data_IF_295045019569
#
_entry.id   IF_295045019569
#
_cell.length_a   1.000
_cell.length_b   1.000
_cell.length_c   1.000
_cell.angle_alpha   90.00
_cell.angle_beta   90.00
_cell.angle_gamma   90.00
#
_symmetry.space_group_name_H-M   'P 1'
#
loop_
_entity.id
_entity.type
_entity.pdbx_description
1 polymer ?
#
# COMPACT_ATOMS: atom_id res chain seq x y z
N UNK A 1 2.32 5.14 -11.47
CA UNK A 1 1.54 5.62 -10.34
C UNK A 1 1.54 6.08 -8.70
N UNK A 2 1.50 6.76 -8.04
CA UNK A 2 1.84 6.56 -6.63
C UNK A 2 0.64 6.58 -5.87
N UNK A 3 0.68 5.76 -4.76
CA UNK A 3 -0.77 5.46 -3.92
C UNK A 3 0.14 5.49 -2.90
N UNK A 4 -0.65 6.32 -2.12
CA UNK A 4 -0.52 6.52 -0.14
C UNK A 4 -1.26 5.75 0.29
N UNK A 5 -0.80 5.02 1.33
CA UNK A 5 -1.87 4.39 2.41
C UNK A 5 -1.52 5.25 3.20
N UNK A 6 -2.70 5.98 4.33
CA UNK A 6 -2.03 6.95 5.54
C UNK A 6 -3.23 6.15 6.46
N UNK A 7 -2.81 6.09 7.49
CA UNK A 7 -3.65 5.87 8.58
C UNK A 7 -4.21 7.47 9.85
N UNK A 8 -5.40 7.36 10.04
CA UNK A 8 -6.02 8.73 10.58
C UNK A 8 -5.20 8.56 12.29
N UNK A 9 -5.30 6.99 12.73
CA UNK A 9 -4.94 6.73 13.52
C UNK A 9 -4.22 5.85 14.08
N UNK A 10 -2.63 5.34 13.93
CA UNK A 10 -1.79 5.02 14.74
C UNK A 10 -2.05 3.76 15.05
N UNK A 11 -1.88 2.33 14.53
CA UNK A 11 -2.32 0.98 15.23
C UNK A 11 -3.78 0.99 14.62
N UNK A 12 -4.48 1.20 14.75
CA UNK A 12 -6.24 0.87 14.86
C UNK A 12 -6.88 0.57 13.62
N UNK A 13 -6.17 0.78 12.31
CA UNK A 13 -6.98 0.71 10.89
C UNK A 13 -6.99 -0.35 10.33
N UNK A 14 -5.29 -1.34 10.55
CA UNK A 14 -5.15 -2.07 9.54
C UNK A 14 -3.83 -1.85 8.07
N UNK A 15 -3.48 0.08 8.52
CA UNK A 15 -3.12 0.40 7.85
C UNK A 15 -1.95 -0.24 6.73
N UNK A 16 -0.90 -0.77 7.17
CA UNK A 16 -0.08 -1.91 6.68
C UNK A 16 -0.42 -3.14 5.80
N UNK A 17 -1.66 -3.66 6.83
CA UNK A 17 -2.10 -4.44 5.83
C UNK A 17 -2.94 -4.36 4.82
N UNK A 18 -3.62 -2.84 4.94
CA UNK A 18 -4.31 -2.74 3.75
C UNK A 18 -3.34 -1.99 2.61
N UNK A 19 -2.42 -1.98 2.93
CA UNK A 19 -0.78 -1.79 1.89
C UNK A 19 -0.44 -2.74 1.15
N UNK A 20 -0.06 -3.77 1.67
CA UNK A 20 -0.05 -4.70 1.36
C UNK A 20 -1.32 -5.16 0.93
N UNK A 21 -1.87 -5.62 0.99
CA UNK A 21 -3.35 -6.40 0.19
C UNK A 21 -3.87 -5.71 -0.88
N UNK A 22 -3.50 -4.14 -1.32
CA UNK A 22 -3.65 -3.28 -2.12
C UNK A 22 -2.68 -3.78 -3.49
N UNK A 23 -1.26 -3.21 -2.32
CA UNK A 23 -0.30 -3.85 -3.79
C UNK A 23 -0.09 -5.44 -4.41
N UNK A 24 -0.30 -6.16 -3.50
CA UNK A 24 -0.50 -7.68 -3.96
C UNK A 24 -1.95 -7.64 -4.75
N UNK A 25 -2.72 -6.70 -4.96
CA UNK A 25 -4.26 -6.68 -5.61
C UNK A 25 -3.83 -6.17 -7.09
N UNK A 26 -2.80 -5.34 -6.66
CA UNK A 26 -2.43 -4.54 -8.11
C UNK A 26 -1.38 -5.47 -9.11
N UNK A 27 -0.18 -6.04 -8.42
CA UNK A 27 0.63 -6.73 -8.91
C UNK A 27 -0.03 -8.30 -9.59
N UNK A 28 -1.00 -8.90 -9.17
CA UNK A 28 -2.02 -9.76 -9.96
C UNK A 28 -2.50 -9.32 -10.80
N UNK A 29 -3.20 -8.33 -10.98
CA UNK A 29 -4.31 -7.70 -11.83
C UNK A 29 -3.98 -6.99 -13.06
N UNK A 30 -2.74 -6.26 -12.92
CA UNK A 30 -1.96 -5.54 -13.95
C UNK A 30 -1.13 -6.48 -14.91
N UNK A 31 -0.59 -6.84 -14.23
CA UNK A 31 0.70 -8.01 -14.77
C UNK A 31 1.72 -7.07 -14.73
N UNK A 32 2.19 -6.13 -13.72
CA UNK A 32 3.08 -4.98 -13.96
C UNK A 32 3.81 -4.79 -12.18
N UNK A 33 5.05 -4.05 -12.38
CA UNK A 33 6.11 -4.58 -11.47
C UNK A 33 5.29 -3.29 -10.32
N UNK A 34 5.14 -3.71 -9.33
CA UNK A 34 4.71 -3.01 -8.19
C UNK A 34 5.77 -2.75 -7.28
N UNK A 35 6.35 -1.78 -6.74
CA UNK A 35 7.01 -1.60 -5.79
C UNK A 35 5.98 -1.33 -4.45
N UNK A 36 6.09 -2.01 -3.05
CA UNK A 36 5.90 -1.72 -2.03
C UNK A 36 6.43 -0.78 -0.99
N UNK A 37 6.26 -0.23 0.33
CA UNK A 37 7.28 0.55 0.78
C UNK A 37 6.69 0.90 2.09
N UNK A 38 7.29 1.80 3.33
CA UNK A 38 6.76 2.12 4.01
C UNK A 38 7.81 3.19 4.31
N UNK A 39 7.27 4.01 5.52
CA UNK A 39 7.85 5.08 5.92
C UNK A 39 8.52 5.27 7.57
N UNK A 40 7.92 3.85 8.46
CA UNK A 40 9.09 4.08 9.15
C UNK A 40 9.25 3.07 9.35
N UNK A 41 10.82 2.74 9.55
CA UNK A 41 11.70 1.48 9.28
C UNK A 41 12.06 0.81 10.44
N UNK A 42 11.42 1.33 11.72
CA UNK A 42 11.66 1.08 13.14
C UNK A 42 10.51 0.00 13.23
N UNK A 43 9.49 0.14 12.17
CA UNK A 43 8.47 -0.46 12.77
C UNK A 43 8.41 -2.24 11.66
N UNK A 44 8.89 -3.19 12.45
CA UNK A 44 8.57 -4.54 11.59
C UNK A 44 7.66 -5.29 10.78
N UNK A 45 6.37 -4.50 11.40
CA UNK A 45 4.99 -4.82 10.62
C UNK A 45 4.78 -5.14 9.24
N UNK A 46 5.49 -4.56 8.09
CA UNK A 46 5.16 -4.92 7.33
C UNK A 46 5.84 -6.17 6.97
N UNK A 47 7.68 -6.02 7.15
CA UNK A 47 8.06 -7.33 7.18
C UNK A 47 7.45 -8.55 7.99
N UNK A 48 7.12 -8.36 9.20
CA UNK A 48 7.21 -9.82 9.88
C UNK A 48 5.48 -10.57 8.95
N UNK A 49 4.60 -8.93 8.55
CA UNK A 49 3.57 -9.88 7.63
C UNK A 49 3.62 -10.86 6.40
N UNK A 50 4.91 -10.84 5.82
CA UNK A 50 5.86 -11.19 4.90
C UNK A 50 6.48 -12.11 5.61
N UNK A 51 6.74 -12.59 6.58
CA UNK A 51 7.74 -13.36 7.14
C UNK A 51 9.13 -12.87 6.99
N UNK A 52 9.21 -11.94 6.21
CA UNK A 52 10.97 -11.54 6.33
C UNK A 52 11.13 -11.03 7.28
N UNK A 53 10.88 -11.29 8.45
CA UNK A 53 12.07 -10.58 9.52
C UNK A 53 13.34 -10.86 9.52
N UNK A 54 13.82 -11.16 9.09
CA UNK A 54 15.52 -11.87 8.98
C UNK A 54 16.12 -11.84 7.43
N UNK A 55 15.54 -11.13 6.35
CA UNK A 55 16.66 -11.72 5.18
C UNK A 55 17.68 -10.81 5.26
N UNK A 56 19.17 -11.26 5.94
CA UNK A 56 20.13 -10.59 6.56
C UNK A 56 21.23 -10.51 4.89
N UNK A 57 20.70 -10.43 3.42
CA UNK A 57 21.27 -9.69 2.34
C UNK A 57 21.75 -8.46 2.76
N UNK A 58 22.67 -8.22 3.33
CA UNK A 58 22.97 -6.79 3.26
C UNK A 58 23.02 -5.89 1.78
N UNK A 59 23.12 -6.72 0.65
CA UNK A 59 22.68 -5.89 -0.58
C UNK A 59 21.55 -5.38 -0.79
N UNK A 60 20.47 -5.78 -0.70
CA UNK A 60 18.77 -5.67 -0.40
C UNK A 60 18.41 -4.67 0.39
N UNK A 61 19.61 -4.24 1.30
CA UNK A 61 19.46 -3.32 2.22
C UNK A 61 18.92 -1.76 2.13
N UNK A 62 18.12 -1.45 2.63
CA UNK A 62 17.73 0.26 1.77
C UNK A 62 18.66 0.73 2.03
N UNK A 63 19.63 0.79 3.02
CA UNK A 63 20.84 1.59 3.40
C UNK A 63 22.20 1.76 2.29
N UNK A 64 22.43 0.10 2.39
CA UNK A 64 22.94 -0.35 0.28
C UNK A 64 21.89 0.10 -0.73
N UNK A 65 21.18 0.42 -1.17
CA UNK A 65 20.52 0.65 -2.22
C UNK A 65 20.46 2.34 -2.16
N UNK A 66 20.42 3.18 -1.54
CA UNK A 66 20.57 4.71 -1.43
C UNK A 66 22.28 4.98 -1.64
N UNK A 67 23.27 4.21 -1.00
CA UNK A 67 24.56 4.30 -1.32
C UNK A 67 25.21 4.05 -2.55
N UNK A 68 24.20 3.36 -3.02
CA UNK A 68 24.78 2.96 -4.50
C UNK A 68 24.07 3.54 -5.55
N UNK A 69 22.72 4.25 -5.28
CA UNK A 69 22.44 5.58 -6.07
C UNK A 69 23.09 6.62 -6.08
N UNK A 70 23.55 7.00 -4.96
CA UNK A 70 24.33 8.44 -4.33
C UNK A 70 25.47 8.53 -5.43
N UNK A 71 26.36 7.26 -5.67
CA UNK A 71 27.21 7.02 -5.84
C UNK A 71 27.29 6.81 -7.47
N UNK A 72 26.20 6.79 -7.67
CA UNK A 72 26.09 6.60 -9.44
C UNK A 72 26.21 5.42 -9.99
N UNK A 73 26.67 4.22 -8.91
CA UNK A 73 26.64 2.78 -9.10
C UNK A 73 25.86 2.04 -9.16
N UNK A 74 24.32 2.14 -9.45
CA UNK A 74 22.75 1.91 -9.72
C UNK A 74 22.35 3.09 -10.29
N UNK A 75 20.96 2.14 -11.49
CA UNK A 75 20.41 3.63 -11.99
C UNK A 75 19.02 2.77 -11.69
N UNK A 76 18.09 4.08 -11.38
CA UNK A 76 16.69 3.71 -10.81
C UNK A 76 15.84 2.43 -11.91
N UNK A 77 16.19 2.10 -12.99
CA UNK A 77 15.69 1.03 -13.69
C UNK A 77 16.79 -0.52 -13.51
N UNK A 78 17.87 -0.45 -12.76
CA UNK A 78 18.12 -1.78 -12.30
C UNK A 78 17.69 -1.95 -10.76
N UNK A 79 16.95 -0.97 -9.68
CA UNK A 79 16.58 -1.30 -8.98
C UNK A 79 15.90 -2.24 -8.72
N UNK A 80 14.79 -3.27 -9.62
CA UNK A 80 13.99 -4.04 -9.00
C UNK A 80 15.14 -5.61 -8.47
N UNK A 81 16.32 -5.28 -8.94
CA UNK A 81 17.46 -6.45 -8.95
C UNK A 81 17.83 -6.75 -7.24
N UNK A 82 17.51 -5.59 -6.50
CA UNK A 82 18.05 -5.32 -5.17
C UNK A 82 17.03 -5.27 -4.38
N UNK A 83 15.56 -5.36 -4.90
CA UNK A 83 14.00 -5.64 -3.88
C UNK A 83 14.08 -6.89 -3.77
N UNK A 84 13.79 -6.99 -2.47
CA UNK A 84 13.24 -8.12 -1.78
C UNK A 84 12.06 -8.74 -2.82
N UNK A 85 11.60 -9.78 -3.37
CA UNK A 85 10.94 -10.46 -4.09
C UNK A 85 9.85 -11.32 -3.26
N UNK A 86 8.60 -10.22 -2.72
CA UNK A 86 8.15 -10.91 -2.09
C UNK A 86 6.56 -12.14 -3.09
N UNK A 87 6.38 -11.37 -4.11
CA UNK A 87 5.25 -12.25 -4.87
C UNK A 87 5.58 -11.50 -6.44
N UNK A 88 5.14 -12.47 -7.41
CA UNK A 88 5.37 -12.09 -8.89
C UNK A 88 4.80 -11.13 -8.94
N UNK A 89 5.70 -9.67 -9.56
CA UNK A 89 5.26 -8.82 -10.03
C UNK A 89 5.10 -7.78 -8.82
N UNK A 90 6.10 -8.02 -7.39
CA UNK A 90 5.61 -7.10 -6.30
C UNK A 90 6.42 -7.38 -5.88
N UNK A 91 7.52 -6.58 -5.56
CA UNK A 91 9.15 -5.83 -5.28
C UNK A 91 8.65 -5.24 -3.54
N UNK A 92 9.64 -5.57 -2.49
CA UNK A 92 9.75 -4.49 -1.38
C UNK A 92 10.62 -3.98 -1.61
N UNK A 93 10.84 -2.66 -0.55
CA UNK A 93 11.78 -1.91 -0.40
C UNK A 93 11.84 -2.07 1.05
N UNK A 94 11.92 -2.46 1.99
CA UNK A 94 11.97 -2.00 3.55
C UNK A 94 13.52 -2.42 4.27
N UNK A 95 13.61 -1.44 5.86
CA UNK A 95 14.87 -1.88 5.98
C UNK A 95 14.04 -1.83 7.87
N UNK A 96 15.04 -3.05 8.42
CA UNK A 96 14.23 -2.84 9.84
C UNK A 96 15.54 -1.64 10.49
N UNK A 97 16.63 -1.04 9.92
CA UNK A 97 17.65 -0.75 10.62
C UNK A 97 18.31 0.49 9.68
N UNK A 98 17.29 1.45 9.08
CA UNK A 98 18.08 2.58 8.51
C UNK A 98 19.13 3.39 9.29
N UNK A 99 20.14 3.45 9.02
CA UNK A 99 21.18 3.91 9.41
C UNK A 99 21.60 5.49 8.37
N UNK A 100 21.09 6.06 7.90
CA UNK A 100 20.84 6.71 6.96
C UNK A 100 20.31 7.68 7.32
N UNK A 101 20.82 9.22 6.72
CA UNK A 101 20.42 10.35 7.29
C UNK A 101 18.99 10.36 6.36
N UNK A 102 18.14 11.26 7.01
CA UNK A 102 16.61 11.25 6.78
C UNK A 102 16.74 12.63 5.63
N UNK A 103 17.43 13.16 5.11
CA UNK A 103 17.48 13.90 3.84
C UNK A 103 18.08 12.97 3.05
N UNK A 104 19.04 11.77 2.87
CA UNK A 104 19.12 10.98 1.84
C UNK A 104 17.78 10.08 1.18
N UNK A 105 17.37 9.54 2.75
CA UNK A 105 16.27 9.46 2.46
C UNK A 105 15.24 9.71 1.96
N UNK A 106 14.65 11.18 2.12
CA UNK A 106 13.80 11.69 1.31
C UNK A 106 14.18 11.87 -0.12
N UNK A 107 15.76 12.34 -0.17
CA UNK A 107 15.57 12.33 -1.71
C UNK A 107 15.45 10.98 -2.56
N UNK A 108 15.93 9.69 -1.82
CA UNK A 108 15.59 8.28 -2.71
C UNK A 108 14.19 8.37 -2.93
N UNK A 109 13.14 8.87 -2.22
CA UNK A 109 11.47 8.52 -2.49
C UNK A 109 11.38 9.57 -3.46
N UNK A 110 11.99 10.66 -3.30
CA UNK A 110 10.79 11.67 -4.11
C UNK A 110 11.52 11.26 -5.57
N UNK A 111 12.71 10.56 -5.53
CA UNK A 111 13.41 10.30 -7.00
C UNK A 111 12.58 9.00 -7.78
N UNK A 112 12.30 7.95 -6.66
CA UNK A 112 11.89 6.38 -6.70
C UNK A 112 10.03 7.07 -7.47
N UNK A 113 9.63 8.02 -6.76
CA UNK A 113 8.27 7.91 -6.64
C UNK A 113 7.88 9.27 -7.74
N UNK A 114 9.29 9.88 -8.57
CA UNK A 114 8.93 10.59 -9.91
C UNK A 114 9.34 10.19 -10.74
N UNK A 115 10.84 9.33 -10.66
CA UNK A 115 11.05 8.31 -11.39
C UNK A 115 10.75 6.88 -11.61
N UNK A 116 9.47 6.53 -11.71
CA UNK A 116 9.11 5.70 -11.87
C UNK A 116 9.52 4.63 -13.41
N UNK A 117 11.10 4.74 -13.60
CA UNK A 117 11.14 3.86 -14.62
C UNK A 117 10.78 2.37 -14.80
N UNK A 118 11.10 1.83 -13.49
CA UNK A 118 11.06 0.36 -13.36
C UNK A 118 9.56 -0.10 -12.68
N UNK A 119 8.73 0.91 -11.75
CA UNK A 119 7.88 0.68 -11.46
C UNK A 119 6.57 1.26 -12.02
N UNK A 120 5.36 0.24 -12.58
CA UNK A 120 4.27 1.37 -12.77
C UNK A 120 3.65 1.39 -11.67
N UNK A 121 3.59 0.98 -10.70
CA UNK A 121 2.99 1.68 -9.20
C UNK A 121 3.85 0.66 -8.19
N UNK A 122 4.19 2.69 -7.19
CA UNK A 122 4.17 2.53 -6.30
C UNK A 122 3.40 2.40 -5.14
N UNK A 123 3.11 2.01 -3.84
CA UNK A 123 2.43 1.87 -2.95
C UNK A 123 3.21 2.16 -1.64
N UNK A 124 2.95 3.09 -0.62
CA UNK A 124 3.89 3.74 0.43
C UNK A 124 3.02 3.45 1.45
N UNK A 125 2.99 2.82 2.28
CA UNK A 125 2.77 2.52 3.95
C UNK A 125 3.08 3.70 4.65
N UNK A 126 2.38 4.33 4.84
CA UNK A 126 2.41 5.67 5.88
C UNK A 126 1.84 5.77 7.02
N UNK A 127 2.89 4.87 7.61
CA UNK A 127 2.15 4.86 8.82
C UNK A 127 2.30 5.92 10.15
N UNK A 128 3.18 6.62 9.94
CA UNK A 128 3.55 7.94 10.88
C UNK A 128 2.85 9.20 11.20
N UNK A 129 1.70 9.37 9.90
CA UNK A 129 0.89 10.24 9.95
C UNK A 129 1.23 11.80 9.13
N UNK A 130 0.60 12.84 8.94
CA UNK A 130 1.48 14.18 8.50
C UNK A 130 2.45 15.04 8.94
N UNK A 131 3.11 14.13 10.18
CA UNK A 131 4.29 15.22 11.32
C UNK A 131 5.23 15.09 10.19
N UNK A 132 5.82 14.36 9.57
CA UNK A 132 7.26 14.10 9.23
C UNK A 132 6.84 15.02 7.64
N UNK A 133 8.16 15.47 7.59
CA UNK A 133 8.50 16.18 6.30
C UNK A 133 8.47 15.39 5.10
N UNK A 134 9.29 13.88 5.29
CA UNK A 134 8.94 12.86 4.18
C UNK A 134 7.39 12.68 4.05
N UNK A 135 6.39 12.36 5.42
CA UNK A 135 4.76 11.45 4.68
C UNK A 135 4.49 13.49 3.91
N UNK A 136 4.84 14.53 4.14
CA UNK A 136 4.28 15.61 3.27
C UNK A 136 4.49 15.51 1.78
N UNK A 137 5.69 15.11 1.62
CA UNK A 137 6.79 15.53 0.18
C UNK A 137 6.22 14.29 -0.15
N UNK A 138 5.74 13.18 0.39
CA UNK A 138 4.99 11.92 -0.40
C UNK A 138 3.63 12.39 -0.90
N UNK A 139 3.09 12.42 -0.35
CA UNK A 139 1.62 12.96 -0.56
C UNK A 139 1.88 13.84 -1.37
N UNK A 140 2.41 14.47 -1.31
CA UNK A 140 2.26 15.81 -3.07
C UNK A 140 2.57 15.10 -4.19
N UNK A 141 3.61 14.24 -4.16
CA UNK A 141 3.68 13.45 -5.27
C UNK A 141 2.91 12.30 -5.13
N UNK A 142 1.52 12.05 -4.44
CA UNK A 142 0.79 10.87 -4.87
C UNK A 142 -0.43 11.29 -5.48
N UNK A 143 -0.55 10.00 -6.53
CA UNK A 143 -2.11 10.56 -7.30
C UNK A 143 -3.51 9.57 -6.74
N UNK A 144 -3.22 9.14 -6.02
CA UNK A 144 -4.29 8.31 -4.78
C UNK A 144 -3.89 8.34 -3.65
N UNK A 145 -5.07 8.84 -2.44
CA UNK A 145 -4.59 8.11 -0.90
C UNK A 145 -5.58 7.45 -0.51
N UNK A 146 -5.50 6.53 0.11
CA UNK A 146 -6.45 5.67 0.44
C UNK A 146 -6.17 6.13 2.49
N UNK A 147 -7.59 6.16 3.20
CA UNK A 147 -7.85 6.37 4.04
C UNK A 147 -8.10 5.49 4.86
N UNK A 148 -7.98 3.94 5.23
CA UNK A 148 -8.16 3.17 6.03
C UNK A 148 -8.83 3.64 7.48
N UNK A 149 -9.98 2.84 7.21
CA UNK A 149 -10.61 3.43 8.98
C UNK A 149 -11.56 1.50 9.05
N UNK A 150 -11.99 1.88 10.38
CA UNK A 150 -12.73 0.33 10.70
C UNK A 150 -14.19 1.20 11.43
N UNK A 151 -14.92 0.41 11.58
CA UNK A 151 -16.60 0.60 12.01
C UNK A 151 -16.33 1.30 13.74
N UNK A 152 -15.68 2.38 13.90
CA UNK A 152 -15.74 3.38 14.99
C UNK A 152 -15.83 4.99 14.63
N UNK A 153 -16.48 5.56 15.24
CA UNK A 153 -17.31 6.67 14.93
C UNK A 153 -16.04 7.80 15.08
N UNK A 154 -15.06 7.25 16.67
CA UNK A 154 -14.01 8.62 16.30
C UNK A 154 -13.06 8.35 15.47
N UNK A 155 -13.02 7.17 14.80
CA UNK A 155 -11.66 6.71 13.58
C UNK A 155 -12.59 7.60 12.79
N UNK A 156 -13.59 7.67 12.28
CA UNK A 156 -14.56 8.62 10.93
C UNK A 156 -13.94 9.68 11.39
N UNK A 157 -13.87 10.33 12.61
CA UNK A 157 -14.06 12.09 12.68
C UNK A 157 -12.68 12.07 12.60
N UNK A 158 -11.74 11.70 13.27
CA UNK A 158 -10.27 11.46 12.72
C UNK A 158 -9.69 11.29 11.12
N UNK A 159 -10.32 10.38 10.98
CA UNK A 159 -10.72 10.71 9.36
C UNK A 159 -11.02 11.86 8.75
N UNK A 160 -11.59 12.13 8.42
CA UNK A 160 -12.36 13.47 7.95
C UNK A 160 -11.35 14.80 8.41
N UNK A 161 -10.97 14.74 9.86
CA UNK A 161 -9.76 15.72 10.36
C UNK A 161 -8.10 15.34 9.10
N UNK A 162 -8.05 14.05 8.57
CA UNK A 162 -6.47 13.68 8.20
C UNK A 162 -6.69 14.34 7.09
N UNK A 163 -7.72 14.06 6.23
CA UNK A 163 -8.41 14.35 4.69
C UNK A 163 -8.42 16.15 4.52
N UNK A 164 -8.48 16.35 5.08
CA UNK A 164 -8.49 18.65 5.56
C UNK A 164 -6.89 18.42 5.59
N UNK A 165 -6.14 18.04 6.09
CA UNK A 165 -4.99 18.02 6.77
C UNK A 165 -4.16 17.63 5.41
N UNK A 166 -4.33 16.51 4.64
CA UNK A 166 -3.46 15.82 3.65
C UNK A 166 -3.66 17.44 2.61
N UNK A 167 -5.21 17.54 2.10
CA UNK A 167 -5.49 18.80 0.85
C UNK A 167 -4.77 19.80 1.45
N UNK A 168 -4.00 20.73 2.98
CA UNK A 168 -4.09 21.65 3.01
C UNK A 168 -2.18 21.26 3.08
N UNK A 169 -1.54 20.14 3.05
CA UNK A 169 -0.08 20.04 3.44
C UNK A 169 0.01 20.24 1.69
N UNK A 170 -0.75 19.99 0.95
CA UNK A 170 -0.03 20.11 -0.32
C UNK A 170 -0.33 20.92 -1.23
N UNK A 171 0.95 21.48 -2.07
CA UNK A 171 0.90 22.59 -3.37
C UNK A 171 -0.70 22.92 -3.84
N UNK A 172 -1.48 24.26 -3.91
CA UNK A 172 -2.76 24.41 -4.87
C UNK A 172 -2.49 23.52 -6.04
N UNK A 173 -1.51 24.13 -6.43
CA UNK A 173 -1.20 23.53 -8.06
C UNK A 173 -1.39 21.42 -8.01
N UNK A 174 -1.18 21.14 -7.03
CA UNK A 174 -1.67 19.38 -7.05
C UNK A 174 -2.86 19.79 -6.47
N UNK A 175 -3.56 19.98 -5.47
CA UNK A 175 -5.10 20.09 -5.60
C UNK A 175 -6.15 20.46 -6.87
N UNK A 176 -5.43 21.50 -7.55
CA UNK A 176 -6.13 21.46 -8.87
C UNK A 176 -5.91 20.26 -9.74
N UNK A 177 -4.77 19.23 -9.57
CA UNK A 177 -4.77 18.14 -10.73
C UNK A 177 -5.58 17.45 -9.83
N UNK A 178 -6.33 17.60 -9.13
CA UNK A 178 -7.54 16.09 -8.52
C UNK A 178 -6.51 14.51 -7.38
N UNK A 179 -6.21 15.11 -6.78
CA UNK A 179 -5.57 13.68 -5.41
C UNK A 179 -6.91 13.36 -5.30
N UNK A 180 -6.68 11.86 -5.78
CA UNK A 180 -8.07 11.45 -5.34
C UNK A 180 -8.01 10.31 -3.72
N UNK A 181 -8.44 11.29 -3.26
CA UNK A 181 -8.93 10.56 -1.98
C UNK A 181 -9.82 9.53 -1.76
N UNK A 182 -9.88 8.75 -1.31
CA UNK A 182 -10.64 7.19 -0.60
C UNK A 182 -10.57 6.92 0.27
N UNK A 183 -11.45 6.60 1.15
CA UNK A 183 -11.48 5.88 2.44
C UNK A 183 -12.01 4.45 2.25
N UNK A 184 -11.28 3.50 2.87
CA UNK A 184 -11.12 1.99 2.69
C UNK A 184 -11.80 1.52 4.12
N UNK A 185 -13.02 1.41 4.35
CA UNK A 185 -13.50 0.39 5.28
C UNK A 185 -13.03 -0.82 5.70
N UNK A 186 -11.90 -0.88 6.35
CA UNK A 186 -11.26 -2.14 6.97
C UNK A 186 -12.39 -3.22 7.61
N UNK A 187 -12.59 -4.17 7.60
CA UNK A 187 -13.32 -5.29 8.42
C UNK A 187 -14.59 -5.12 8.20
N UNK A 188 -14.89 -4.78 6.99
CA UNK A 188 -16.54 -4.50 6.68
C UNK A 188 -17.37 -6.01 7.19
N UNK A 189 -18.38 -4.89 7.80
CA UNK A 189 -19.02 -6.20 7.94
C UNK A 189 -20.66 -5.45 7.67
N UNK A 190 -21.56 -5.79 6.89
CA UNK A 190 -23.18 -5.63 6.52
C UNK A 190 -23.95 -5.31 7.63
N UNK A 191 -23.57 -6.38 8.81
CA UNK A 191 -24.16 -6.67 10.22
C UNK A 191 -24.38 -5.36 10.93
N UNK A 192 -23.03 -4.32 11.21
CA UNK A 192 -22.67 -3.38 12.12
C UNK A 192 -23.36 -2.10 11.45
N UNK A 193 -22.97 -1.96 10.01
CA UNK A 193 -23.60 -0.53 9.75
C UNK A 193 -23.80 -0.96 7.94
N UNK A 194 -24.34 -0.08 6.71
CA UNK A 194 -24.58 -0.77 5.80
C UNK A 194 -23.03 0.54 5.38
N UNK A 195 -22.74 0.13 3.78
CA UNK A 195 -22.20 0.88 3.40
C UNK A 195 -22.65 2.43 3.00
N UNK A 196 -23.46 2.64 2.57
CA UNK A 196 -24.26 3.88 2.64
C UNK A 196 -24.86 4.80 3.94
N UNK A 197 -24.69 4.02 5.17
CA UNK A 197 -24.57 5.13 6.31
C UNK A 197 -22.90 5.29 6.83
N UNK A 198 -22.02 4.52 6.46
CA UNK A 198 -20.72 4.65 6.50
C UNK A 198 -20.48 5.75 5.59
N UNK A 199 -20.40 5.91 4.64
CA UNK A 199 -20.42 6.89 3.53
C UNK A 199 -20.72 8.22 3.91
N UNK A 200 -21.96 8.31 4.63
CA UNK A 200 -22.52 9.71 5.04
C UNK A 200 -21.91 9.58 6.20
N UNK A 201 -21.61 8.84 7.36
CA UNK A 201 -21.10 9.38 8.40
C UNK A 201 -19.45 10.55 7.91
N UNK A 202 -18.90 9.23 7.39
CA UNK A 202 -17.77 9.81 6.78
C UNK A 202 -17.77 11.45 5.98
N UNK A 203 -19.24 11.60 5.30
CA UNK A 203 -19.50 12.91 4.66
C UNK A 203 -18.99 13.16 3.22
N UNK A 204 -18.74 11.65 2.56
CA UNK A 204 -18.07 11.01 1.57
C UNK A 204 -19.36 10.61 0.60
N UNK A 205 -19.17 10.50 -0.90
CA UNK A 205 -20.16 10.10 -2.19
C UNK A 205 -19.55 8.95 -1.86
N UNK A 206 -20.42 7.66 -1.95
CA UNK A 206 -20.23 6.30 -2.03
C UNK A 206 -19.44 5.94 -3.01
N UNK A 207 -19.01 6.73 -4.13
CA UNK A 207 -18.29 6.48 -5.06
C UNK A 207 -16.21 6.21 -4.47
N UNK A 208 -16.58 7.19 -3.41
CA UNK A 208 -15.19 7.00 -2.62
C UNK A 208 -14.82 6.75 -1.25
N UNK A 209 -15.90 5.43 -1.09
CA UNK A 209 -15.77 4.87 -0.09
C UNK A 209 -15.04 3.00 -0.58
N UNK A 210 -14.66 2.25 -0.11
CA UNK A 210 -14.10 0.99 -0.64
C UNK A 210 -14.41 0.21 0.53
N UNK A 211 -14.69 -0.91 0.30
CA UNK A 211 -14.61 -2.16 1.67
C UNK A 211 -13.63 -2.91 1.69
N UNK A 212 -13.09 -3.25 2.92
CA UNK A 212 -12.61 -4.81 2.88
C UNK A 212 -13.61 -5.64 3.87
N UNK A 213 -13.93 -6.99 3.55
CA UNK A 213 -14.70 -7.38 4.04
C UNK A 213 -13.66 -8.28 4.67
N UNK A 214 -14.54 -8.75 6.81
CA UNK A 214 -13.83 -8.92 7.49
C UNK A 214 -13.79 -10.65 7.14
N UNK A 215 -12.43 -10.97 7.72
CA UNK A 215 -11.96 -12.83 6.91
C UNK A 215 -11.25 -12.79 8.01
N UNK A 216 -11.61 -13.73 8.76
CA UNK A 216 -10.81 -13.97 9.94
C UNK A 216 -9.62 -15.34 9.45
N UNK A 217 -9.88 -16.33 8.31
CA UNK A 217 -8.86 -16.72 7.77
C UNK A 217 -7.80 -16.47 7.11
N UNK A 218 -7.74 -14.79 6.83
CA UNK A 218 -6.85 -14.21 6.37
C UNK A 218 -5.97 -13.41 7.23
N UNK A 219 -6.80 -12.95 8.51
CA UNK A 219 -5.78 -11.88 9.51
C UNK A 219 -5.00 -13.64 10.52
N UNK A 220 -5.53 -14.74 9.97
CA UNK A 220 -5.40 -15.71 10.83
C UNK A 220 -3.12 -15.90 10.17
N UNK A 221 -3.42 -15.75 9.01
CA UNK A 221 -2.51 -15.98 7.60
C UNK A 221 -1.63 -15.38 7.73
N UNK A 222 -2.10 -13.53 7.77
CA UNK A 222 -1.00 -12.31 7.84
C UNK A 222 -0.44 -12.85 9.55
N UNK A 223 -1.24 -12.80 10.59
CA UNK A 223 -0.25 -13.16 11.63
C UNK A 223 0.68 -14.23 11.75
N UNK A 224 0.90 -15.14 10.72
CA UNK A 224 1.57 -15.95 10.44
C UNK A 224 3.04 -15.72 9.36
N UNK A 225 2.86 -14.89 9.33
CA UNK A 225 3.93 -14.27 8.12
C UNK A 225 3.40 -14.47 6.85
N UNK A 226 2.51 -15.34 6.49
CA UNK A 226 2.22 -16.16 5.16
C UNK A 226 1.20 -15.30 4.57
N UNK A 227 1.47 -13.48 4.77
CA UNK A 227 0.12 -13.01 3.88
C UNK A 227 0.12 -13.44 2.49
N UNK A 228 1.47 -13.07 1.20
CA UNK A 228 1.83 -13.87 0.23
C UNK A 228 0.79 -15.22 -0.10
N UNK A 229 0.68 -16.13 0.92
CA UNK A 229 0.52 -17.57 0.44
C UNK A 229 -1.24 -17.31 0.67
N UNK A 230 -1.80 -16.45 1.52
CA UNK A 230 -3.26 -16.09 1.41
C UNK A 230 -3.97 -15.11 0.59
N UNK A 231 -2.80 -14.52 -0.07
CA UNK A 231 -3.09 -13.58 -1.99
C UNK A 231 -3.32 -14.95 -2.92
N UNK A 232 -1.88 -15.89 -2.79
CA UNK A 232 -1.95 -16.67 -4.05
C UNK A 232 -3.24 -18.03 -3.58
N UNK A 233 -3.45 -18.41 -2.44
CA UNK A 233 -4.87 -19.26 -2.26
C UNK A 233 -6.33 -17.86 -2.79
N UNK A 234 -6.25 -17.05 -1.95
CA UNK A 234 -7.59 -16.46 -3.24
C UNK A 234 -7.38 -16.35 -4.50
N UNK A 235 -6.39 -16.18 -5.26
CA UNK A 235 -6.48 -16.10 -6.41
C UNK A 235 -6.83 -17.58 -7.52
N UNK A 236 -6.30 -19.03 -6.24
CA UNK A 236 -7.02 -20.24 -6.72
C UNK A 236 -8.64 -20.87 -6.35
N UNK A 237 -9.52 -19.14 -6.18
CA UNK A 237 -10.52 -19.59 -6.09
C UNK A 237 -11.15 -20.29 -4.91
N UNK A 238 -10.46 -20.41 -4.07
CA UNK A 238 -10.71 -20.82 -2.37
C UNK A 238 -11.93 -19.93 -2.18
N UNK A 239 -12.82 -20.39 -1.93
CA UNK A 239 -14.06 -20.03 -1.72
C UNK A 239 -14.16 -18.98 0.02
N UNK A 240 -12.75 -19.79 0.33
CA UNK A 240 -12.76 -19.21 2.05
C UNK A 240 -12.06 -17.02 1.51
N UNK A 241 -11.77 -17.21 0.77
CA UNK A 241 -11.62 -15.91 0.69
C UNK A 241 -12.05 -15.32 -0.58
N UNK A 242 -13.41 -15.28 -1.02
CA UNK A 242 -13.94 -15.07 -2.22
C UNK A 242 -14.60 -13.55 -2.06
N UNK A 243 -15.09 -12.94 -0.46
CA UNK A 243 -15.04 -11.76 -0.48
C UNK A 243 -14.03 -10.45 -0.60
N UNK A 244 -12.95 -10.67 -0.21
CA UNK A 244 -11.51 -10.00 -0.06
C UNK A 244 -11.00 -9.83 -1.25
N UNK A 245 -11.03 -10.93 -2.51
CA UNK A 245 -10.75 -11.12 -3.87
C UNK A 245 -12.08 -10.11 -4.48
N UNK A 246 -12.91 -10.35 -4.06
CA UNK A 246 -14.17 -9.40 -4.83
C UNK A 246 -14.10 -7.66 -4.30
N UNK A 247 -13.58 -7.56 -3.47
CA UNK A 247 -13.15 -5.92 -2.39
C UNK A 247 -12.32 -5.60 -3.34
N UNK A 248 -10.74 -6.25 -3.20
CA UNK A 248 -9.57 -5.94 -4.05
C UNK A 248 -9.74 -5.55 -5.42
N UNK A 249 -10.33 -6.73 -6.57
CA UNK A 249 -10.93 -6.16 -7.93
C UNK A 249 -11.49 -4.71 -7.69
N UNK A 250 -12.57 -4.67 -7.00
CA UNK A 250 -13.20 -3.86 -7.09
C UNK A 250 -12.45 -2.68 -6.82
N UNK A 251 -11.71 -2.58 -5.92
CA UNK A 251 -10.85 -1.46 -5.38
C UNK A 251 -10.13 -0.81 -5.93
N UNK A 252 -9.16 -1.57 -6.82
CA UNK A 252 -8.47 -1.88 -7.98
C UNK A 252 -9.07 -0.92 -9.30
N UNK A 253 -10.08 -2.15 -9.58
CA UNK A 253 -11.20 -0.72 -10.92
C UNK A 253 -11.40 0.44 -10.84
N UNK A 254 -11.74 0.58 -9.53
CA UNK A 254 -12.20 2.11 -8.41
C UNK A 254 -10.57 3.33 -8.67
N UNK A 255 -10.08 2.68 -8.49
CA UNK A 255 -8.22 3.06 -8.11
C UNK A 255 -8.00 3.84 -9.41
N UNK A 256 -7.66 2.60 -10.49
CA UNK A 256 -7.29 2.67 -12.29
C UNK A 256 -8.18 3.41 -12.77
N UNK A 257 -9.57 3.36 -12.47
CA UNK A 257 -10.48 3.84 -13.65
C UNK A 257 -10.28 2.84 -14.87
N UNK A 258 -9.98 1.48 -15.17
CA UNK A 258 -9.84 1.03 -15.68
C UNK A 258 -10.53 -0.26 -15.80
N UNK A 259 -11.01 -0.99 -16.88
CA UNK A 259 -11.39 -2.06 -17.05
C UNK A 259 -10.74 -3.22 -16.81
N UNK A 260 -11.14 -4.45 -15.86
CA UNK A 260 -9.45 -5.58 -15.37
C UNK A 260 -10.03 -6.28 -15.70
N UNK A 261 -8.64 -7.33 -16.19
CA UNK A 261 -8.08 -8.68 -16.49
C UNK A 261 -7.74 -9.56 -15.54
N UNK A 262 -8.61 -10.54 -15.28
CA UNK A 262 -8.26 -11.21 -13.82
C UNK A 262 -7.53 -12.72 -14.42
N UNK A 263 -6.70 -12.88 -15.05
CA UNK A 263 -6.31 -14.18 -15.35
C UNK A 263 -4.73 -14.63 -14.72
N UNK A 264 -4.88 -15.65 -14.10
CA UNK A 264 -3.98 -16.98 -13.51
C UNK A 264 -3.04 -16.65 -15.16
N UNK A 265 -1.97 -16.82 -14.82
CA UNK A 265 -1.42 -17.82 -16.24
C UNK A 265 -1.41 -19.48 -15.56
N UNK A 266 -2.31 -20.42 -16.00
CA UNK A 266 -2.36 -21.29 -15.95
C UNK A 266 -0.57 -21.71 -16.00
N UNK A 267 -0.37 -21.93 -14.79
CA UNK A 267 1.76 -22.39 -14.59
C UNK A 267 1.78 -23.70 -15.65
N UNK A 268 2.83 -23.22 -16.57
CA UNK A 268 2.50 -24.53 -17.62
C UNK A 268 3.27 -26.06 -16.78
N UNK A 269 2.27 -27.12 -17.17
CA UNK A 269 2.74 -28.33 -17.15
C UNK A 269 3.33 -28.39 -18.52
N UNK A 270 5.16 -28.02 -18.83
CA UNK A 270 5.74 -28.98 -19.44
C UNK A 270 7.07 -29.31 -18.98
N UNK A 271 7.36 -30.04 -18.15
CA UNK A 271 8.50 -31.00 -17.28
C UNK A 271 9.32 -30.55 -15.83
#
# INVERSE_FOLDING_TARGET
MNISVISPVHGQTGNTTVALMLAHALALTQRKNICLTHLNFNDPSLASALGEESTGDASTSLTHIVKMLKNDSLNFEELPNYAIKVFPGLDLYTSNQVTIEQQELLSFYESLLTNMTAYNHVVVDIDSGIYSSLSKSILGVSDVVIIPVTHNTYIFDKAKGLKEEILNSISRARRRREIKIYYLLNHYNPKISSYRQVARQLGVKPSHLLTLHSNFGFVQVCNSGKTSDAFAASLRGKTQFADIRSDLKLACKIILRKEFIWELKKGGETV
#
